data_IF_108537157410
#
_entry.id   IF_108537157410
#
_cell.length_a   1.000
_cell.length_b   1.000
_cell.length_c   1.000
_cell.angle_alpha   90.00
_cell.angle_beta   90.00
_cell.angle_gamma   90.00
#
_symmetry.space_group_name_H-M   'P 1'
#
loop_
_entity.id
_entity.type
_entity.pdbx_description
1 polymer ?
#
# COMPACT_ATOMS: atom_id res chain seq x y z
N UNK A 1 -71.62 47.42 -14.03
CA UNK A 1 -71.69 45.52 -14.90
C UNK A 1 -71.72 45.73 -15.70
N UNK A 2 -70.54 44.52 -16.30
CA UNK A 2 -71.00 44.29 -18.23
C UNK A 2 -69.83 45.05 -18.62
N UNK A 3 -69.22 44.57 -19.36
CA UNK A 3 -68.32 44.10 -20.36
C UNK A 3 -68.23 44.77 -21.64
N UNK A 4 -66.88 44.45 -21.83
CA UNK A 4 -66.64 45.38 -23.49
C UNK A 4 -64.74 45.10 -23.76
N UNK A 5 -63.77 44.69 -23.89
CA UNK A 5 -62.78 44.82 -24.21
C UNK A 5 -62.36 45.52 -25.79
N UNK A 6 -60.94 45.72 -25.59
CA UNK A 6 -59.87 45.42 -26.01
C UNK A 6 -59.49 45.70 -27.17
N UNK A 7 -58.88 46.34 -27.81
CA UNK A 7 -57.49 46.28 -28.54
C UNK A 7 -56.64 47.78 -28.81
N UNK A 8 -55.22 48.09 -28.80
CA UNK A 8 -54.15 47.14 -29.19
C UNK A 8 -53.06 48.08 -28.47
N UNK A 9 -51.96 47.54 -28.81
CA UNK A 9 -50.69 47.51 -28.46
C UNK A 9 -49.28 47.23 -27.85
N UNK A 10 -48.99 46.52 -27.16
CA UNK A 10 -47.99 46.12 -28.13
C UNK A 10 -46.45 46.41 -27.14
N UNK A 11 -45.59 45.50 -26.75
CA UNK A 11 -44.28 45.49 -25.90
C UNK A 11 -43.93 45.96 -24.67
N UNK A 12 -44.24 45.03 -23.95
CA UNK A 12 -42.83 43.78 -23.74
C UNK A 12 -41.72 44.24 -23.43
N UNK A 13 -41.25 44.31 -22.53
CA UNK A 13 -41.58 43.92 -20.85
C UNK A 13 -40.16 44.07 -19.86
N UNK A 14 -40.16 44.04 -18.61
CA UNK A 14 -40.27 43.47 -17.54
C UNK A 14 -39.16 42.43 -17.18
N UNK A 15 -38.14 42.36 -16.88
CA UNK A 15 -37.63 42.79 -15.58
C UNK A 15 -36.42 42.72 -15.28
N UNK A 16 -36.00 43.17 -14.39
CA UNK A 16 -34.57 42.80 -13.65
C UNK A 16 -34.65 41.92 -12.76
N UNK A 17 -33.79 40.39 -12.86
CA UNK A 17 -33.52 39.32 -12.39
C UNK A 17 -31.64 39.65 -12.04
N UNK A 18 -31.90 39.69 -10.67
CA UNK A 18 -30.78 39.42 -9.66
C UNK A 18 -29.87 37.85 -10.17
N UNK A 19 -29.47 38.40 -10.57
CA UNK A 19 -28.05 37.05 -10.59
C UNK A 19 -26.92 37.61 -10.11
N UNK A 20 -26.91 37.02 -8.88
CA UNK A 20 -24.98 36.99 -8.03
C UNK A 20 -24.00 36.07 -9.39
N UNK A 21 -23.28 36.30 -9.64
CA UNK A 21 -22.33 35.70 -10.48
C UNK A 21 -21.40 35.07 -9.24
N UNK A 22 -21.88 33.64 -9.52
CA UNK A 22 -21.34 32.65 -8.44
C UNK A 22 -19.46 33.05 -8.71
N UNK A 23 -19.50 33.27 -7.64
CA UNK A 23 -17.72 33.71 -7.28
C UNK A 23 -16.49 32.42 -7.60
N UNK A 24 -16.31 33.24 -8.82
CA UNK A 24 -15.06 32.02 -9.76
C UNK A 24 -14.00 31.11 -8.46
N UNK A 25 -14.05 31.56 -7.83
CA UNK A 25 -12.70 31.19 -6.71
C UNK A 25 -13.28 30.20 -5.65
N UNK A 26 -14.69 29.64 -5.82
CA UNK A 26 -15.61 28.63 -5.32
C UNK A 26 -15.56 27.29 -6.13
N UNK A 27 -15.27 27.46 -7.18
CA UNK A 27 -14.95 26.28 -8.56
C UNK A 27 -13.57 25.67 -8.16
N UNK A 28 -12.31 26.17 -7.27
CA UNK A 28 -11.18 25.95 -7.11
C UNK A 28 -11.23 24.57 -6.02
N UNK A 29 -11.95 25.15 -4.68
CA UNK A 29 -11.83 24.24 -3.62
C UNK A 29 -12.97 22.97 -3.73
N UNK A 30 -12.02 21.74 -3.84
CA UNK A 30 -12.51 20.87 -3.66
C UNK A 30 -13.94 20.14 -4.63
N UNK A 31 -13.46 18.84 -5.28
CA UNK A 31 -13.78 17.57 -4.95
C UNK A 31 -13.55 16.70 -7.07
N UNK A 32 -12.80 16.15 -6.79
CA UNK A 32 -12.62 14.56 -6.86
C UNK A 32 -11.40 13.81 -7.75
N UNK A 33 -10.26 14.38 -7.56
CA UNK A 33 -9.08 13.64 -7.62
C UNK A 33 -8.64 12.42 -6.95
N UNK A 34 -9.56 11.28 -7.32
CA UNK A 34 -9.21 10.12 -6.55
C UNK A 34 -7.91 9.81 -8.03
N UNK A 35 -6.79 9.26 -7.41
CA UNK A 35 -5.90 8.82 -8.52
C UNK A 35 -6.26 7.45 -8.55
N UNK A 36 -6.62 7.19 -9.75
CA UNK A 36 -6.60 5.75 -10.65
C UNK A 36 -6.33 4.63 -9.80
N UNK A 37 -7.01 4.18 -9.11
CA UNK A 37 -6.32 2.49 -8.69
C UNK A 37 -4.97 1.92 -9.35
N UNK A 38 -4.20 1.73 -7.92
CA UNK A 38 -2.71 1.24 -8.33
C UNK A 38 -3.26 0.11 -9.14
N UNK A 39 -1.85 -0.06 -10.24
CA UNK A 39 -2.09 -1.71 -10.84
C UNK A 39 -2.97 -2.45 -9.52
N UNK A 40 -3.25 -3.48 -10.42
CA UNK A 40 -3.48 -4.52 -9.43
C UNK A 40 -2.02 -5.46 -8.98
N UNK A 41 -1.01 -5.92 -8.06
CA UNK A 41 0.08 -6.29 -8.07
C UNK A 41 -0.43 -7.80 -8.72
N UNK A 42 1.09 -8.17 -8.69
CA UNK A 42 0.88 -9.71 -9.46
C UNK A 42 0.40 -10.46 -8.19
N UNK A 43 -0.62 -11.69 -8.53
CA UNK A 43 -0.73 -12.59 -7.45
C UNK A 43 0.89 -13.18 -7.33
N UNK A 44 0.69 -13.42 -5.92
CA UNK A 44 2.03 -14.42 -5.11
C UNK A 44 2.03 -15.58 -5.94
N UNK A 45 3.41 -16.24 -5.87
CA UNK A 45 3.26 -17.29 -6.68
C UNK A 45 2.84 -18.91 -6.08
N UNK A 46 1.86 -20.07 -6.79
CA UNK A 46 0.80 -20.80 -5.57
C UNK A 46 2.43 -21.39 -5.25
N UNK A 47 3.23 -22.10 -5.64
CA UNK A 47 4.74 -22.75 -4.62
C UNK A 47 5.39 -21.98 -3.82
N UNK A 48 5.81 -22.62 -3.12
CA UNK A 48 7.19 -22.05 -2.30
C UNK A 48 8.59 -21.97 -2.84
N UNK A 49 9.04 -20.73 -3.10
CA UNK A 49 10.44 -20.31 -3.91
C UNK A 49 11.24 -20.83 -3.31
N UNK A 50 11.45 -21.50 -2.23
CA UNK A 50 12.74 -21.91 -1.10
C UNK A 50 12.12 -22.92 -0.14
N UNK A 51 12.86 -23.21 0.51
CA UNK A 51 12.72 -24.40 1.24
C UNK A 51 13.89 -23.71 2.59
N UNK A 52 13.14 -24.09 3.96
CA UNK A 52 13.97 -24.20 5.31
C UNK A 52 15.28 -24.16 5.05
N UNK A 53 15.80 -25.67 5.41
CA UNK A 53 17.17 -25.76 5.10
C UNK A 53 18.00 -25.28 4.44
N UNK A 54 17.62 -25.25 3.29
CA UNK A 54 18.43 -24.62 2.16
C UNK A 54 18.56 -23.44 2.25
N UNK A 55 17.39 -22.62 2.14
CA UNK A 55 17.41 -21.52 2.12
C UNK A 55 17.44 -20.41 2.57
N UNK A 56 16.58 -20.68 3.75
CA UNK A 56 16.55 -19.61 4.92
C UNK A 56 17.43 -20.38 6.26
N UNK A 57 18.53 -20.92 5.65
CA UNK A 57 19.62 -22.07 6.98
C UNK A 57 18.86 -22.31 8.22
N UNK A 58 17.67 -22.89 7.96
CA UNK A 58 16.36 -23.07 9.04
C UNK A 58 16.75 -24.71 9.61
N UNK A 59 15.92 -24.92 10.26
CA UNK A 59 15.71 -26.41 10.57
C UNK A 59 14.33 -26.52 10.61
N UNK A 60 14.33 -28.22 9.87
CA UNK A 60 13.06 -28.58 9.37
C UNK A 60 12.37 -28.07 8.25
N UNK A 61 10.79 -27.92 8.41
CA UNK A 61 9.96 -27.93 6.99
C UNK A 61 9.50 -27.15 7.39
N UNK A 62 8.73 -26.32 5.80
CA UNK A 62 7.65 -25.89 5.82
C UNK A 62 5.91 -26.54 6.46
N UNK A 63 5.71 -27.67 6.10
CA UNK A 63 4.96 -28.39 6.80
C UNK A 63 4.63 -28.80 8.10
N UNK A 64 5.75 -28.98 8.59
CA UNK A 64 5.58 -28.86 10.44
C UNK A 64 5.41 -28.10 10.76
N UNK A 65 7.23 -27.50 10.87
CA UNK A 65 7.95 -26.49 11.77
C UNK A 65 9.40 -25.96 10.43
N UNK A 66 9.34 -24.64 10.65
CA UNK A 66 10.56 -23.84 10.54
C UNK A 66 11.23 -23.15 11.21
N UNK A 67 12.18 -23.53 12.20
CA UNK A 67 13.22 -22.84 12.87
C UNK A 67 14.20 -22.14 12.06
N UNK A 68 13.97 -20.49 12.30
CA UNK A 68 15.26 -19.91 11.64
C UNK A 68 15.95 -19.06 12.68
N UNK A 69 17.56 -19.14 13.00
CA UNK A 69 18.09 -19.00 14.04
C UNK A 69 19.25 -17.79 13.63
N UNK A 70 19.63 -18.23 12.41
CA UNK A 70 20.60 -17.34 11.74
C UNK A 70 20.45 -16.36 11.36
N UNK A 71 21.42 -15.28 10.36
CA UNK A 71 20.95 -14.28 9.85
C UNK A 71 21.12 -14.86 8.03
N UNK A 72 19.72 -14.39 7.39
CA UNK A 72 20.04 -14.79 6.03
C UNK A 72 19.95 -13.60 4.96
N UNK A 73 20.88 -13.79 3.91
CA UNK A 73 20.62 -12.98 3.11
C UNK A 73 20.00 -13.43 1.85
N UNK A 74 19.22 -12.76 1.60
CA UNK A 74 17.99 -13.23 0.47
C UNK A 74 18.32 -12.56 -1.00
N UNK A 75 19.25 -13.38 -2.12
CA UNK A 75 19.24 -12.82 -3.52
C UNK A 75 18.08 -12.47 -3.81
N UNK A 76 16.74 -12.16 -4.10
CA UNK A 76 15.41 -12.24 -4.50
C UNK A 76 14.56 -12.30 -3.77
N UNK A 77 13.34 -12.03 -4.54
CA UNK A 77 12.12 -12.74 -3.77
C UNK A 77 11.51 -13.78 -3.16
N UNK A 78 11.37 -14.06 -2.24
CA UNK A 78 10.73 -15.14 -1.54
C UNK A 78 9.32 -15.12 -0.81
N UNK A 79 8.74 -16.48 -1.64
CA UNK A 79 7.46 -16.72 -1.00
C UNK A 79 7.50 -18.17 -0.95
N UNK A 80 7.05 -18.22 0.17
CA UNK A 80 7.25 -19.27 1.11
C UNK A 80 5.46 -19.77 1.42
N UNK A 81 5.23 -20.61 1.27
CA UNK A 81 3.88 -21.42 1.54
C UNK A 81 3.70 -22.77 2.33
N UNK A 82 3.28 -22.58 3.20
CA UNK A 82 3.68 -24.21 3.96
C UNK A 82 1.92 -24.01 4.83
N UNK A 83 1.89 -25.75 5.30
CA UNK A 83 1.05 -26.25 5.89
C UNK A 83 1.35 -25.93 7.59
N UNK A 84 2.35 -25.64 7.84
CA UNK A 84 3.09 -25.73 9.43
C UNK A 84 2.83 -24.19 9.83
N UNK A 85 3.83 -24.44 10.77
CA UNK A 85 4.53 -23.09 11.47
C UNK A 85 6.00 -22.43 11.03
N UNK A 86 6.49 -21.09 11.24
CA UNK A 86 7.11 -20.88 10.97
C UNK A 86 8.01 -20.32 12.51
N UNK A 87 8.94 -20.45 12.93
CA UNK A 87 9.74 -19.66 14.40
C UNK A 87 10.69 -18.74 13.63
N UNK A 88 10.62 -17.67 13.56
CA UNK A 88 12.09 -16.85 13.44
C UNK A 88 12.76 -16.74 15.22
N UNK A 89 13.53 -17.26 15.39
CA UNK A 89 14.30 -17.57 16.93
C UNK A 89 15.11 -15.83 17.26
N UNK A 90 15.36 -15.86 18.16
CA UNK A 90 16.02 -14.97 19.25
C UNK A 90 17.46 -14.61 18.15
N UNK A 91 17.98 -13.43 17.32
CA UNK A 91 19.28 -12.88 16.76
C UNK A 91 19.04 -13.13 15.00
N UNK A 92 17.67 -14.42 14.43
CA UNK A 92 17.88 -14.00 13.25
C UNK A 92 17.63 -12.82 12.83
N UNK A 93 17.69 -13.14 11.57
CA UNK A 93 17.70 -11.99 10.24
C UNK A 93 17.24 -12.32 8.79
N UNK A 94 16.36 -11.67 8.48
CA UNK A 94 16.21 -12.06 7.12
C UNK A 94 16.27 -10.62 6.67
N UNK A 95 17.11 -10.38 5.43
CA UNK A 95 17.58 -9.47 4.68
C UNK A 95 17.70 -9.81 3.25
N UNK A 96 16.85 -8.72 2.91
CA UNK A 96 16.86 -8.88 0.88
C UNK A 96 17.14 -7.20 0.64
N UNK A 97 18.54 -7.11 0.44
CA UNK A 97 19.10 -5.45 0.07
C UNK A 97 18.15 -5.28 -1.80
N UNK A 98 17.63 -6.00 -2.28
CA UNK A 98 17.37 -5.88 -3.65
C UNK A 98 16.56 -4.57 -3.72
N UNK A 99 16.31 -3.58 -4.93
CA UNK A 99 15.11 -3.14 -5.03
C UNK A 99 14.06 -3.74 -5.50
N UNK A 100 12.56 -3.72 -4.52
CA UNK A 100 11.59 -3.98 -4.75
C UNK A 100 11.79 -5.48 -4.25
N UNK A 101 12.24 -6.07 -3.74
CA UNK A 101 12.50 -7.35 -2.84
C UNK A 101 10.78 -7.94 -2.06
N UNK A 102 10.26 -8.70 -1.93
CA UNK A 102 9.48 -9.24 -1.55
C UNK A 102 9.74 -10.47 -0.86
N UNK A 103 9.12 -10.16 0.66
CA UNK A 103 9.15 -11.19 1.41
C UNK A 103 7.68 -11.79 1.94
N UNK A 104 6.63 -12.29 1.61
CA UNK A 104 5.49 -12.91 1.50
C UNK A 104 5.99 -14.64 1.77
N UNK A 105 5.35 -14.87 3.19
CA UNK A 105 5.09 -15.86 3.70
C UNK A 105 3.55 -15.78 3.82
N UNK A 106 2.99 -17.58 3.91
CA UNK A 106 1.74 -17.88 4.52
C UNK A 106 1.72 -19.47 4.64
N UNK A 107 1.25 -19.36 5.87
CA UNK A 107 1.25 -20.74 6.76
C UNK A 107 0.02 -20.92 7.47
N UNK A 108 -0.67 -21.97 7.53
CA UNK A 108 -2.05 -22.34 8.24
C UNK A 108 -1.69 -22.55 9.57
N UNK A 109 -0.63 -22.82 9.82
CA UNK A 109 0.07 -22.51 11.69
C UNK A 109 -0.15 -21.12 11.98
N UNK A 110 1.06 -21.50 12.80
CA UNK A 110 1.72 -20.08 13.40
C UNK A 110 2.84 -19.44 12.92
N UNK A 111 3.17 -17.99 12.77
CA UNK A 111 4.50 -17.40 12.58
C UNK A 111 4.76 -16.59 13.78
N UNK A 112 5.53 -16.61 14.30
CA UNK A 112 6.34 -16.52 15.72
C UNK A 112 7.61 -15.71 15.11
N UNK A 113 7.88 -14.16 15.54
CA UNK A 113 8.85 -13.42 15.66
C UNK A 113 9.86 -13.09 16.75
N UNK A 114 10.75 -13.83 17.44
CA UNK A 114 10.78 -13.77 18.58
C UNK A 114 11.81 -12.50 18.90
N UNK A 115 12.39 -11.71 20.25
CA UNK A 115 12.67 -10.67 20.67
C UNK A 115 14.40 -10.70 19.80
N UNK A 116 14.97 -9.27 19.28
CA UNK A 116 16.16 -9.28 18.29
C UNK A 116 15.94 -10.12 16.80
N UNK A 117 15.08 -9.92 16.45
CA UNK A 117 15.10 -10.19 14.80
C UNK A 117 14.65 -9.24 14.01
N UNK A 118 15.47 -8.98 13.03
CA UNK A 118 15.57 -8.12 12.16
C UNK A 118 15.30 -8.34 10.46
N UNK A 119 13.94 -8.03 10.31
CA UNK A 119 13.59 -8.33 9.06
C UNK A 119 13.78 -6.96 8.08
N UNK A 120 14.58 -7.33 6.93
CA UNK A 120 15.00 -5.53 5.94
C UNK A 120 14.41 -6.56 4.29
N UNK A 121 13.27 -5.83 3.82
CA UNK A 121 12.95 -6.06 2.75
C UNK A 121 12.14 -4.77 1.88
N UNK A 122 11.94 -4.53 0.47
CA UNK A 122 10.66 -3.97 0.06
C UNK A 122 9.69 -4.32 -0.27
N UNK A 123 9.02 -4.94 0.38
CA UNK A 123 7.70 -5.51 0.85
C UNK A 123 8.11 -6.84 1.74
N UNK A 124 6.84 -6.85 3.01
CA UNK A 124 6.77 -7.66 3.76
C UNK A 124 5.33 -8.65 3.88
N UNK A 125 5.01 -9.28 4.01
CA UNK A 125 3.59 -9.69 3.76
C UNK A 125 3.74 -11.41 4.71
N UNK A 126 3.25 -11.25 5.53
CA UNK A 126 3.06 -12.03 6.98
C UNK A 126 1.41 -12.84 6.88
N UNK A 127 0.82 -13.86 6.27
CA UNK A 127 -0.38 -14.64 6.59
C UNK A 127 0.21 -15.75 7.40
N UNK A 128 -1.05 -15.74 8.49
CA UNK A 128 -1.25 -17.03 9.06
C UNK A 128 -2.48 -17.08 9.96
N UNK A 129 -2.50 -18.08 10.68
CA UNK A 129 -3.68 -18.57 11.73
C UNK A 129 -3.29 -17.67 12.60
N UNK A 130 -1.98 -17.73 13.05
CA UNK A 130 -1.44 -16.84 14.51
C UNK A 130 -0.06 -16.31 14.39
N UNK A 131 -0.15 -15.22 14.34
CA UNK A 131 1.23 -14.45 13.94
C UNK A 131 1.54 -13.81 15.58
N UNK A 132 2.62 -14.15 15.68
CA UNK A 132 2.86 -13.39 17.75
C UNK A 132 4.30 -12.81 16.89
N UNK A 133 4.57 -11.48 17.53
CA UNK A 133 5.63 -10.59 17.59
C UNK A 133 6.09 -9.90 18.47
N UNK A 134 7.41 -10.61 19.02
CA UNK A 134 7.78 -9.62 20.23
C UNK A 134 8.26 -8.55 20.54
N UNK A 135 8.32 -7.70 21.22
CA UNK A 135 8.56 -6.03 21.20
C UNK A 135 9.89 -5.39 20.52
N UNK A 136 10.93 -6.61 20.48
CA UNK A 136 11.98 -5.77 20.01
C UNK A 136 12.52 -6.53 18.20
N UNK A 137 11.45 -6.88 17.53
CA UNK A 137 11.35 -7.09 16.60
C UNK A 137 11.20 -5.68 15.77
N UNK A 138 11.99 -5.88 14.43
CA UNK A 138 12.42 -4.64 13.74
C UNK A 138 11.82 -5.41 12.02
N UNK A 139 10.85 -4.31 10.92
CA UNK A 139 10.50 -4.94 10.00
C UNK A 139 10.93 -3.18 9.19
N UNK A 140 11.82 -3.77 8.59
CA UNK A 140 12.56 -2.97 8.14
C UNK A 140 12.00 -2.92 6.39
N UNK A 141 10.78 -2.06 5.89
CA UNK A 141 10.29 -2.20 4.35
C UNK A 141 11.41 -1.08 4.06
N UNK A 142 12.46 -1.03 3.46
CA UNK A 142 13.00 -0.42 2.87
C UNK A 142 12.06 -0.06 1.02
N UNK A 143 11.78 1.30 1.54
CA UNK A 143 10.62 1.48 0.46
C UNK A 143 11.72 1.83 -0.90
N UNK A 144 12.18 0.41 -1.72
CA UNK A 144 13.19 0.58 -2.83
C UNK A 144 11.79 1.30 -3.92
N UNK A 145 11.13 1.88 -3.60
CA UNK A 145 9.84 2.44 -4.65
C UNK A 145 10.55 3.22 -5.75
N UNK A 146 12.11 2.65 -6.32
CA UNK A 146 12.69 3.40 -7.15
C UNK A 146 12.76 4.93 -6.98
N UNK A 147 13.56 6.13 -7.60
CA UNK A 147 13.46 7.10 -7.34
C UNK A 147 11.85 7.64 -8.26
N UNK A 148 11.47 8.79 -7.55
CA UNK A 148 10.46 9.27 -8.35
C UNK A 148 11.12 9.83 -9.29
N UNK A 149 9.49 9.76 -10.80
CA UNK A 149 10.16 10.01 -11.43
C UNK A 149 10.13 11.63 -11.07
N UNK A 150 11.20 12.34 -12.36
CA UNK A 150 11.23 13.39 -12.31
C UNK A 150 10.04 14.65 -11.87
N UNK A 151 8.98 14.21 -12.14
CA UNK A 151 7.28 14.83 -12.23
C UNK A 151 6.67 14.29 -11.14
N UNK A 152 7.26 13.39 -9.67
CA UNK A 152 6.24 13.26 -8.56
C UNK A 152 7.29 13.64 -7.81
N UNK A 153 8.61 14.29 -7.51
CA UNK A 153 9.01 14.10 -6.44
C UNK A 153 8.69 15.27 -5.83
N UNK A 154 7.70 15.60 -5.36
CA UNK A 154 6.96 16.81 -4.58
C UNK A 154 8.20 18.18 -4.80
N UNK A 155 8.82 18.28 -5.01
CA UNK A 155 10.07 19.52 -4.85
C UNK A 155 9.06 20.73 -5.73
N UNK A 156 8.69 21.60 -4.97
CA UNK A 156 8.09 22.75 -5.96
C UNK A 156 8.71 23.83 -6.86
N UNK A 157 9.56 23.07 -8.00
CA UNK A 157 10.05 24.10 -8.83
C UNK A 157 9.45 24.20 -10.03
N UNK A 158 8.74 24.92 -10.02
CA UNK A 158 7.92 25.22 -11.68
C UNK A 158 6.12 25.11 -11.60
N UNK A 159 5.30 26.00 -12.52
CA UNK A 159 4.27 26.12 -12.63
C UNK A 159 3.46 24.91 -13.17
N UNK A 160 3.88 24.05 -12.73
CA UNK A 160 3.02 22.90 -12.91
C UNK A 160 2.91 22.24 -11.26
N UNK A 161 1.25 22.54 -10.78
CA UNK A 161 0.97 22.17 -9.37
C UNK A 161 1.10 20.27 -9.09
N UNK A 162 2.07 19.79 -8.77
CA UNK A 162 2.35 18.07 -9.22
C UNK A 162 2.96 18.05 -7.74
N UNK A 163 1.81 18.47 -6.54
CA UNK A 163 2.02 18.01 -4.88
C UNK A 163 1.41 16.65 -4.90
N UNK A 164 2.76 15.49 -5.23
CA UNK A 164 1.93 13.85 -4.87
C UNK A 164 4.15 12.95 -4.78
N UNK A 165 4.25 13.53 -3.60
CA UNK A 165 5.54 12.61 -2.87
C UNK A 165 5.35 11.37 -3.34
N UNK A 166 6.20 10.55 -3.95
CA UNK A 166 6.67 9.46 -4.14
C UNK A 166 7.12 8.76 -2.69
N UNK A 167 6.03 8.10 -1.60
CA UNK A 167 6.28 7.74 -0.48
C UNK A 167 5.42 6.53 -0.30
N UNK A 168 6.47 5.53 0.76
CA UNK A 168 5.78 4.10 0.95
C UNK A 168 4.70 4.07 1.53
N UNK A 169 4.01 2.75 0.51
CA UNK A 169 2.71 2.04 1.44
C UNK A 169 2.82 2.40 2.83
N UNK A 170 2.20 2.73 3.98
CA UNK A 170 1.75 2.42 5.29
C UNK A 170 1.91 1.24 5.55
N UNK A 171 2.54 0.40 6.58
CA UNK A 171 1.63 -0.94 7.34
C UNK A 171 0.58 -0.81 8.23
N UNK A 172 -0.14 -1.27 7.80
CA UNK A 172 -1.55 -1.84 8.43
C UNK A 172 -2.36 -2.26 9.12
N UNK A 173 -2.34 -3.19 10.02
CA UNK A 173 -2.83 -3.68 10.66
C UNK A 173 -4.15 -4.61 10.84
N UNK A 174 -4.47 -5.24 9.20
CA UNK A 174 -6.01 -5.73 9.61
C UNK A 174 -5.95 -6.96 9.85
N UNK A 175 -7.29 -6.97 10.72
CA UNK A 175 -7.70 -8.44 11.28
C UNK A 175 -8.85 -8.79 10.52
N UNK A 176 -8.63 -10.21 10.03
CA UNK A 176 -9.87 -10.95 8.74
C UNK A 176 -10.99 -11.59 9.79
#
# INVERSE_FOLDING_TARGET
MVLGNADLGRGDGAEASDRAEPNSYLILMWHDYSPPSPPLQPPDPPSSTSTCEGDLHGKGDFHTRSEVSEEVELDGDVYITGNGSLMLLSGASLTCEKYGCVISTNFSGEVRLSCGIRVTAGRVSLVATNITVADTVVVNTTSLAGDPHYRTSGVPTGTHDNGGGHGGRGASCFFK
#
